data_IF_980620285419
#
_entry.id   IF_980620285419
#
_cell.length_a   1.000
_cell.length_b   1.000
_cell.length_c   1.000
_cell.angle_alpha   90.00
_cell.angle_beta   90.00
_cell.angle_gamma   90.00
#
_symmetry.space_group_name_H-M   'P 1'
#
loop_
_entity.id
_entity.type
_entity.pdbx_description
1 polymer ?
#
# COMPACT_ATOMS: atom_id res chain seq x y z
N UNK A 1 -1.93 18.42 15.14
CA UNK A 1 -2.85 19.03 14.89
C UNK A 1 -3.22 20.19 16.08
N UNK A 2 -3.90 19.41 17.01
CA UNK A 2 -3.68 20.33 18.33
C UNK A 2 -2.30 21.13 18.80
N UNK A 3 -1.14 20.38 18.49
CA UNK A 3 -0.48 21.44 18.85
C UNK A 3 0.01 22.47 18.07
N UNK A 4 -0.05 22.19 17.22
CA UNK A 4 -0.01 23.59 15.62
C UNK A 4 -1.08 24.43 15.88
N UNK A 5 -2.26 24.18 16.15
CA UNK A 5 -3.58 25.11 16.64
C UNK A 5 -2.95 25.86 17.71
N UNK A 6 -2.69 25.58 19.02
CA UNK A 6 -2.62 26.11 19.77
C UNK A 6 -1.53 26.89 19.85
N UNK A 7 -0.47 26.72 19.19
CA UNK A 7 0.69 27.50 18.69
C UNK A 7 0.36 28.55 17.29
N UNK A 8 -0.14 28.57 16.51
CA UNK A 8 -0.24 29.36 15.72
C UNK A 8 -1.68 30.26 15.51
N UNK A 9 -2.90 29.33 16.56
CA UNK A 9 -3.98 30.26 15.97
C UNK A 9 -3.87 31.09 17.77
N UNK A 10 -2.96 31.39 18.32
CA UNK A 10 -2.89 31.97 20.21
C UNK A 10 -3.67 31.72 21.33
N UNK A 11 -4.48 30.07 20.88
CA UNK A 11 -4.59 29.44 21.88
C UNK A 11 -4.07 29.21 23.30
N UNK A 12 -4.20 29.74 24.79
CA UNK A 12 -3.48 29.56 25.74
C UNK A 12 -3.72 27.86 25.98
N UNK A 13 -2.76 27.46 26.20
CA UNK A 13 -2.11 25.57 25.74
C UNK A 13 -2.79 25.66 26.94
N UNK A 14 -2.16 26.53 28.26
CA UNK A 14 -2.64 25.69 29.49
C UNK A 14 -3.74 26.53 30.19
N UNK A 15 -4.36 27.37 29.71
CA UNK A 15 -5.82 27.72 29.72
C UNK A 15 -6.81 26.68 29.52
N UNK A 16 -6.67 25.87 27.84
CA UNK A 16 -7.59 24.51 27.80
C UNK A 16 -6.74 23.16 28.44
N UNK A 17 -5.98 23.29 29.25
CA UNK A 17 -5.47 22.06 29.92
C UNK A 17 -4.89 20.88 28.85
N UNK A 18 -4.27 21.87 27.84
CA UNK A 18 -3.45 20.77 27.01
C UNK A 18 -2.14 20.90 27.89
N UNK A 19 -1.33 20.22 27.89
CA UNK A 19 -0.08 20.34 28.97
C UNK A 19 0.13 19.78 27.69
N UNK A 20 1.57 19.77 27.44
CA UNK A 20 2.74 18.44 26.62
C UNK A 20 2.64 17.34 26.79
N UNK A 21 2.89 16.68 28.32
CA UNK A 21 2.26 15.41 28.78
C UNK A 21 0.59 14.32 28.37
N UNK A 22 -0.01 15.32 27.99
CA UNK A 22 -1.50 15.48 27.76
C UNK A 22 -1.21 15.05 26.37
N UNK A 23 -0.98 15.73 25.72
CA UNK A 23 -1.07 15.77 23.95
C UNK A 23 0.58 14.78 23.84
N UNK A 24 1.02 14.52 24.42
CA UNK A 24 2.26 13.07 24.25
C UNK A 24 1.38 11.51 24.21
N UNK A 25 0.56 11.88 25.42
CA UNK A 25 -0.35 10.72 26.18
C UNK A 25 -1.73 10.66 24.84
N UNK A 26 -2.11 11.54 24.37
CA UNK A 26 -3.41 11.46 23.30
C UNK A 26 -2.35 10.68 21.96
N UNK A 27 -1.26 11.27 21.43
CA UNK A 27 -0.45 11.05 20.28
C UNK A 27 -0.19 9.05 20.56
N UNK A 28 -0.11 8.94 21.47
CA UNK A 28 -0.12 7.14 21.89
C UNK A 28 -1.33 6.75 21.82
N UNK A 29 -2.55 6.95 22.58
CA UNK A 29 -3.54 6.43 22.07
C UNK A 29 -4.32 6.16 20.55
N UNK A 30 -3.96 7.82 19.94
CA UNK A 30 -3.99 7.69 18.81
C UNK A 30 -3.25 6.54 17.57
N UNK A 31 -1.73 6.25 18.34
CA UNK A 31 -1.25 5.71 17.53
C UNK A 31 -1.77 3.78 17.75
N UNK A 32 -1.82 3.90 18.98
CA UNK A 32 -2.51 2.44 19.36
C UNK A 32 -3.69 2.05 18.72
N UNK A 33 -4.45 2.93 18.52
CA UNK A 33 -5.83 2.51 18.09
C UNK A 33 -5.69 2.40 16.01
N UNK A 34 -4.45 3.12 15.86
CA UNK A 34 -4.38 2.70 14.16
C UNK A 34 -3.37 1.40 13.76
N UNK A 35 -2.59 0.99 15.31
CA UNK A 35 -2.37 -0.39 15.20
C UNK A 35 -3.31 -1.10 15.75
N UNK A 36 -3.94 -1.60 16.47
CA UNK A 36 -5.23 -2.07 16.27
C UNK A 36 -6.02 -2.39 15.47
N UNK A 37 -5.98 -1.76 14.49
CA UNK A 37 -7.01 -1.41 13.52
C UNK A 37 -7.01 -2.80 12.26
N UNK A 38 -5.99 -3.04 12.41
CA UNK A 38 -5.51 -4.23 11.14
C UNK A 38 -4.51 -5.26 12.05
N UNK A 39 -4.73 -6.68 11.35
CA UNK A 39 -3.80 -7.93 11.72
C UNK A 39 -2.73 -7.88 10.19
N UNK A 40 -1.90 -7.82 10.35
CA UNK A 40 -0.84 -8.41 8.93
C UNK A 40 -0.35 -9.73 9.44
N UNK A 41 -0.45 -10.93 7.72
CA UNK A 41 -0.47 -11.81 7.79
C UNK A 41 0.90 -12.27 6.64
N UNK A 42 1.81 -12.95 6.35
CA UNK A 42 2.59 -13.40 5.69
C UNK A 42 2.68 -14.64 5.42
N UNK A 43 2.67 -14.78 3.96
CA UNK A 43 2.73 -16.55 3.75
C UNK A 43 3.65 -16.43 2.35
N UNK A 44 4.44 -16.93 1.84
CA UNK A 44 5.34 -17.57 0.56
C UNK A 44 4.45 -18.68 0.41
N UNK A 45 4.08 -18.48 -0.56
CA UNK A 45 3.69 -19.32 -1.51
C UNK A 45 4.36 -19.28 -3.20
N UNK A 46 4.48 -20.74 -3.56
CA UNK A 46 5.60 -20.83 -4.84
C UNK A 46 6.75 -19.34 -4.67
N UNK A 47 6.85 -18.59 -5.70
CA UNK A 47 7.16 -17.84 -5.85
C UNK A 47 6.92 -16.13 -5.44
N UNK A 48 5.69 -16.51 -4.96
CA UNK A 48 4.92 -15.16 -4.24
C UNK A 48 5.08 -15.27 -2.91
N UNK A 49 4.70 -13.76 -2.45
CA UNK A 49 4.55 -13.10 -1.47
C UNK A 49 3.30 -12.88 -1.16
N UNK A 50 2.21 -13.57 -0.15
CA UNK A 50 0.97 -13.06 -0.51
C UNK A 50 1.02 -12.25 1.22
N UNK A 51 0.58 -11.51 0.74
CA UNK A 51 -0.01 -10.35 1.98
C UNK A 51 -1.44 -10.30 2.82
N UNK A 52 -1.73 -10.80 3.80
CA UNK A 52 -2.99 -11.12 4.30
C UNK A 52 -2.96 -9.53 5.21
N UNK A 53 -4.09 -8.55 4.92
CA UNK A 53 -4.46 -7.34 5.79
C UNK A 53 -5.91 -7.98 6.19
N UNK A 54 -6.12 -7.99 7.63
CA UNK A 54 -7.29 -8.12 8.31
C UNK A 54 -8.02 -6.81 9.17
N UNK A 55 -9.09 -6.68 8.43
CA UNK A 55 -9.78 -5.36 9.12
C UNK A 55 -10.49 -5.76 10.74
N UNK A 56 -9.84 -5.01 11.16
CA UNK A 56 -10.16 -5.12 12.75
C UNK A 56 -11.37 -4.02 13.36
N UNK A 57 -11.29 -3.20 12.34
CA UNK A 57 -12.31 -2.12 12.73
C UNK A 57 -13.74 -2.56 12.11
N UNK A 58 -14.81 -1.43 13.14
CA UNK A 58 -16.43 -1.71 12.74
C UNK A 58 -16.73 -1.08 11.04
N UNK A 59 -15.95 -0.39 10.69
CA UNK A 59 -15.96 0.39 9.31
C UNK A 59 -15.13 -0.17 8.46
N UNK A 60 -15.17 0.53 7.24
CA UNK A 60 -14.12 0.27 5.85
C UNK A 60 -12.98 0.76 6.12
N UNK A 61 -12.02 -0.28 6.25
CA UNK A 61 -10.40 0.41 6.57
C UNK A 61 -9.76 1.08 5.12
N UNK A 62 -9.20 1.88 4.87
CA UNK A 62 -9.10 3.18 6.30
C UNK A 62 -10.19 3.41 6.47
N UNK A 63 -10.50 3.96 7.73
CA UNK A 63 -11.95 4.49 8.34
C UNK A 63 -11.84 6.20 8.17
N UNK A 64 -13.19 6.80 8.04
CA UNK A 64 -13.46 8.06 8.24
C UNK A 64 -13.15 8.72 7.27
N UNK A 65 -12.81 10.12 7.04
CA UNK A 65 -12.80 10.85 5.81
C UNK A 65 -11.90 10.52 4.78
N UNK A 66 -12.90 10.20 3.82
CA UNK A 66 -12.03 9.49 2.32
C UNK A 66 -10.78 10.53 1.60
N UNK A 67 -11.12 11.75 1.86
CA UNK A 67 -10.53 12.58 0.87
C UNK A 67 -9.03 12.40 1.52
N UNK A 68 -7.88 11.98 0.73
CA UNK A 68 -7.07 12.43 0.75
C UNK A 68 -6.43 11.13 1.95
N UNK A 69 -6.99 10.74 2.42
CA UNK A 69 -7.07 9.51 3.52
C UNK A 69 -6.68 7.90 2.81
N UNK A 70 -5.54 7.49 2.68
CA UNK A 70 -5.02 6.27 2.12
C UNK A 70 -4.03 5.36 3.18
N UNK A 71 -4.40 4.09 2.89
CA UNK A 71 -3.77 2.70 3.52
C UNK A 71 -2.76 2.44 2.82
N UNK A 72 -1.62 1.79 2.92
CA UNK A 72 -0.91 0.73 1.22
C UNK A 72 0.08 0.41 2.00
N UNK A 73 0.57 -0.78 1.37
CA UNK A 73 1.45 -2.23 1.97
C UNK A 73 2.76 -1.60 1.07
N UNK A 74 3.68 -1.58 2.13
CA UNK A 74 5.34 -1.17 1.92
C UNK A 74 5.73 -2.62 1.96
N UNK A 75 6.84 -3.08 0.84
CA UNK A 75 6.96 -4.40 0.67
C UNK A 75 8.79 -4.20 0.70
N UNK A 76 9.83 -4.57 1.60
CA UNK A 76 11.15 -4.46 1.01
C UNK A 76 11.58 -5.65 1.11
N UNK A 77 11.80 -6.63 -0.10
CA UNK A 77 12.39 -7.66 -0.42
C UNK A 77 14.35 -7.50 0.07
N UNK A 78 14.88 -8.08 0.79
CA UNK A 78 16.62 -8.47 1.32
C UNK A 78 17.11 -9.51 0.64
N UNK A 79 17.76 -8.88 0.16
CA UNK A 79 19.10 -10.34 -0.06
C UNK A 79 20.10 -11.11 1.14
N UNK A 80 20.59 -11.74 0.94
CA UNK A 80 21.43 -12.74 2.23
C UNK A 80 22.42 -11.02 3.34
N UNK A 81 22.59 -10.56 2.49
CA UNK A 81 23.88 -9.52 3.54
C UNK A 81 22.43 -8.34 3.82
N UNK A 82 21.45 -8.34 3.82
CA UNK A 82 19.99 -7.77 4.25
C UNK A 82 20.14 -6.59 3.72
N UNK A 83 20.80 -6.28 2.24
CA UNK A 83 20.46 -5.47 0.90
C UNK A 83 19.09 -5.60 0.46
N UNK A 84 18.54 -3.74 0.05
CA UNK A 84 17.13 -4.22 -0.46
C UNK A 84 17.81 -4.38 -2.10
N UNK A 85 16.83 -5.73 -2.62
CA UNK A 85 16.94 -6.17 -4.03
C UNK A 85 15.53 -5.72 -4.95
N UNK A 86 14.32 -5.46 -4.01
CA UNK A 86 13.58 -4.63 -4.40
C UNK A 86 12.52 -4.07 -3.30
N UNK A 87 11.98 -3.02 -3.35
CA UNK A 87 11.03 -2.46 -2.73
C UNK A 87 9.45 -2.03 -3.54
N UNK A 88 8.70 -2.13 -3.03
CA UNK A 88 6.81 -1.65 -3.36
C UNK A 88 6.71 -1.09 -2.61
N UNK A 89 6.01 -0.17 -2.85
CA UNK A 89 5.30 1.09 -1.97
C UNK A 89 6.19 2.08 -0.73
N UNK A 90 7.46 2.64 -1.37
CA UNK A 90 8.55 3.27 -0.58
C UNK A 90 7.81 4.51 -0.85
N UNK A 91 7.88 4.88 0.41
CA UNK A 91 7.64 6.34 0.87
C UNK A 91 8.91 7.14 0.75
N UNK A 92 8.43 8.60 -0.40
CA UNK A 92 9.57 9.52 -0.07
C UNK A 92 9.32 10.65 0.77
N UNK A 93 9.65 10.65 1.79
CA UNK A 93 9.33 11.86 2.53
C UNK A 93 9.60 13.25 2.35
N UNK A 94 10.52 13.74 1.51
CA UNK A 94 10.69 15.04 1.19
C UNK A 94 9.61 15.39 0.39
N UNK A 95 9.44 14.36 -0.55
CA UNK A 95 8.34 14.77 -1.97
C UNK A 95 6.52 14.17 -0.91
N UNK A 96 6.81 14.04 0.32
CA UNK A 96 5.36 13.27 0.65
C UNK A 96 4.69 12.38 0.07
N UNK A 97 5.14 11.52 -1.51
CA UNK A 97 4.25 10.89 -2.62
C UNK A 97 5.00 8.87 -2.15
N UNK A 98 4.06 8.38 -2.08
CA UNK A 98 4.37 6.49 -2.66
C UNK A 98 5.23 6.84 -3.88
N UNK A 99 6.24 5.70 -4.24
CA UNK A 99 7.88 5.85 -5.25
C UNK A 99 7.49 4.27 -5.01
N UNK A 100 8.71 3.94 -5.77
CA UNK A 100 9.41 2.77 -5.73
C UNK A 100 8.27 1.96 -7.11
N UNK A 101 8.28 0.09 -6.95
CA UNK A 101 7.02 -0.49 -7.49
C UNK A 101 6.04 -0.71 -7.31
N UNK A 102 5.24 -0.32 -8.16
CA UNK A 102 3.29 -0.96 -7.87
C UNK A 102 3.24 -1.31 -6.10
N UNK A 103 2.49 -1.10 -5.66
CA UNK A 103 1.82 -1.51 -5.07
C UNK A 103 0.37 -1.29 -4.33
N UNK A 104 -0.41 -1.86 -3.66
CA UNK A 104 -1.74 -1.55 -3.30
C UNK A 104 -2.57 -0.64 -2.27
N UNK A 105 -2.96 0.51 -2.74
CA UNK A 105 -3.21 1.20 -2.00
C UNK A 105 -4.48 1.39 -1.71
N UNK A 106 -5.18 1.29 -0.28
CA UNK A 106 -6.80 1.40 -0.23
C UNK A 106 -7.29 2.75 0.28
N UNK A 107 -8.14 3.18 -0.66
CA UNK A 107 -8.55 4.52 -0.29
C UNK A 107 -10.01 4.32 -1.01
N UNK A 108 -10.61 5.38 -0.86
CA UNK A 108 -12.00 5.69 -1.68
C UNK A 108 -11.82 7.02 -2.42
N UNK A 109 -12.06 7.05 -4.02
CA UNK A 109 -12.07 8.18 -4.56
C UNK A 109 -13.37 8.79 -5.07
N UNK A 110 -13.75 9.97 -4.82
CA UNK A 110 -14.52 10.23 -5.45
C UNK A 110 -14.39 11.44 -6.27
N UNK A 111 -15.64 12.19 -7.30
CA UNK A 111 -15.43 12.85 -7.96
C UNK A 111 -16.89 12.98 -8.75
N UNK A 112 -17.11 14.23 -9.84
CA UNK A 112 -17.67 14.77 -10.41
C UNK A 112 -18.88 13.92 -11.93
N UNK A 113 -19.51 13.67 -12.54
CA UNK A 113 -19.76 13.29 -13.73
C UNK A 113 -19.93 14.40 -14.45
N UNK A 114 -20.64 14.22 -16.07
CA UNK A 114 -20.48 15.44 -17.20
C UNK A 114 -21.77 16.13 -16.73
N UNK A 115 -22.39 16.11 -15.83
CA UNK A 115 -24.10 16.73 -15.33
C UNK A 115 -23.58 17.75 -14.55
N UNK A 116 -22.55 17.30 -13.67
CA UNK A 116 -22.13 18.43 -12.29
C UNK A 116 -21.15 19.46 -13.40
N UNK A 117 -20.26 18.48 -14.33
CA UNK A 117 -19.36 19.59 -15.05
C UNK A 117 -20.15 20.40 -15.62
N UNK A 118 -21.48 20.31 -16.29
CA UNK A 118 -22.02 21.12 -17.62
C UNK A 118 -22.72 22.59 -16.46
N UNK A 119 -22.84 22.30 -15.36
CA UNK A 119 -23.71 22.95 -14.29
C UNK A 119 -22.37 24.25 -13.32
N UNK A 120 -21.49 23.49 -13.47
CA UNK A 120 -20.45 23.90 -12.05
C UNK A 120 -19.36 24.32 -12.82
N UNK A 121 -18.43 23.84 -14.24
CA UNK A 121 -17.77 24.16 -14.81
C UNK A 121 -16.26 23.07 -13.91
N UNK A 122 -16.63 22.27 -12.99
CA UNK A 122 -15.45 21.57 -12.55
C UNK A 122 -15.59 20.19 -13.44
N UNK A 123 -13.97 19.90 -13.86
CA UNK A 123 -14.18 18.67 -14.59
C UNK A 123 -14.87 17.44 -14.43
N UNK A 124 -15.62 16.71 -14.89
CA UNK A 124 -15.74 15.16 -14.63
C UNK A 124 -14.85 14.45 -14.63
N UNK A 125 -14.57 13.91 -13.66
CA UNK A 125 -13.73 12.54 -13.05
C UNK A 125 -13.05 12.47 -11.61
N UNK A 126 -12.32 11.86 -11.30
CA UNK A 126 -11.72 11.94 -9.68
C UNK A 126 -11.46 13.47 -9.71
N UNK A 127 -12.18 14.04 -8.76
CA UNK A 127 -11.76 15.34 -7.85
C UNK A 127 -12.06 15.47 -6.33
N UNK A 128 -11.39 16.38 -5.58
CA UNK A 128 -11.68 16.62 -4.45
C UNK A 128 -12.39 17.81 -3.75
N UNK A 129 -13.51 18.13 -4.58
CA UNK A 129 -14.48 18.63 -4.78
C UNK A 129 -15.54 18.09 -3.89
N UNK A 130 -15.33 17.32 -2.31
CA UNK A 130 -16.53 16.48 -1.89
C UNK A 130 -17.95 17.09 -1.86
N UNK A 131 -18.17 18.14 -1.71
CA UNK A 131 -19.79 18.90 -1.65
C UNK A 131 -20.67 18.83 -3.23
N UNK A 132 -19.53 18.40 -4.63
CA UNK A 132 -20.06 18.37 -5.17
C UNK A 132 -19.91 17.41 -6.02
N UNK A 133 -19.39 15.77 -5.17
CA UNK A 133 -19.00 14.95 -5.99
C UNK A 133 -20.32 13.90 -5.46
N UNK A 134 -20.48 13.59 -6.85
CA UNK A 134 -22.18 12.35 -6.92
C UNK A 134 -21.43 11.14 -7.47
N UNK A 135 -20.48 10.91 -7.98
CA UNK A 135 -19.20 9.61 -8.50
C UNK A 135 -18.86 9.15 -7.75
N UNK A 136 -18.41 8.19 -7.48
CA UNK A 136 -17.44 7.14 -6.39
C UNK A 136 -16.44 6.30 -7.49
N UNK A 137 -15.47 6.94 -7.88
CA UNK A 137 -14.47 5.96 -8.67
C UNK A 137 -13.50 5.08 -8.41
N UNK A 138 -13.45 4.87 -7.02
CA UNK A 138 -12.97 3.57 -6.53
C UNK A 138 -13.70 3.62 -5.05
N UNK A 139 -13.58 2.18 -4.56
CA UNK A 139 -13.57 2.02 -3.01
C UNK A 139 -12.94 0.89 -2.88
N UNK A 140 -11.71 0.56 -2.59
CA UNK A 140 -11.16 -0.26 -2.79
C UNK A 140 -10.98 -0.99 -1.00
N UNK A 141 -11.40 -0.12 0.20
CA UNK A 141 -11.40 -0.26 1.69
C UNK A 141 -11.62 -1.44 1.78
N UNK A 142 -11.11 -2.37 2.89
CA UNK A 142 -11.02 -3.41 2.93
C UNK A 142 -12.75 -3.38 3.77
N UNK A 143 -13.33 -4.71 3.76
CA UNK A 143 -14.88 -4.27 4.31
C UNK A 143 -14.87 -4.65 5.83
N UNK A 144 -15.30 -4.01 6.97
CA UNK A 144 -15.41 -5.24 8.20
C UNK A 144 -16.18 -6.27 8.23
N UNK A 145 -16.10 -6.81 9.36
CA UNK A 145 -16.66 -8.31 9.64
C UNK A 145 -17.85 -7.83 9.79
N UNK A 146 -18.43 -8.93 9.08
CA UNK A 146 -20.14 -9.36 8.94
C UNK A 146 -20.30 -8.34 7.56
N UNK A 147 -19.24 -7.62 6.60
CA UNK A 147 -20.30 -7.28 5.63
C UNK A 147 -21.03 -8.10 4.28
N UNK A 148 -21.85 -7.76 3.76
CA UNK A 148 -22.29 -8.35 2.94
C UNK A 148 -22.29 -7.69 1.38
N UNK A 149 -22.60 -7.55 0.89
CA UNK A 149 -22.89 -6.26 -1.25
C UNK A 149 -23.88 -6.46 -0.85
N UNK A 150 -25.21 -7.14 -0.66
CA UNK A 150 -26.21 -6.60 -0.85
C UNK A 150 -26.56 -5.20 0.56
N UNK A 151 -26.15 -5.81 1.34
CA UNK A 151 -26.36 -4.24 2.79
C UNK A 151 -25.21 -3.02 2.18
N UNK A 152 -24.20 -3.42 2.07
CA UNK A 152 -23.84 -2.23 1.55
C UNK A 152 -24.21 -1.53 0.63
N UNK A 153 -25.34 -2.20 -0.57
CA UNK A 153 -25.20 -1.91 -1.87
C UNK A 153 -26.37 -1.32 -1.21
N UNK A 154 -27.50 -1.61 -0.83
CA UNK A 154 -28.38 -0.77 0.17
C UNK A 154 -28.41 0.36 1.05
N UNK A 155 -27.12 0.88 1.19
CA UNK A 155 -26.86 2.11 1.95
C UNK A 155 -25.57 2.75 1.30
N UNK A 156 -25.82 2.38 -0.32
CA UNK A 156 -25.44 3.27 -0.69
C UNK A 156 -23.39 3.48 -0.68
N UNK A 157 -23.01 2.38 -0.22
CA UNK A 157 -21.64 2.56 -0.15
C UNK A 157 -20.85 1.00 -0.28
N UNK A 158 -21.11 0.64 -2.14
CA UNK A 158 -20.57 -0.57 -1.85
C UNK A 158 -19.40 -0.65 -2.17
N UNK A 159 -18.21 -2.22 -2.58
CA UNK A 159 -16.90 -1.74 -2.87
C UNK A 159 -17.16 -1.09 -4.34
N UNK A 160 -16.09 0.06 -4.94
CA UNK A 160 -16.46 0.23 -6.54
C UNK A 160 -14.73 0.21 -6.87
N UNK A 161 -14.56 -0.83 -8.09
CA UNK A 161 -13.48 -0.98 -8.76
C UNK A 161 -12.28 -1.95 -7.74
N UNK A 162 -13.33 -2.57 -7.16
CA UNK A 162 -12.87 -3.90 -6.62
C UNK A 162 -13.63 -4.92 -5.99
N UNK A 163 -13.35 -6.32 -5.66
CA UNK A 163 -14.47 -7.04 -4.94
C UNK A 163 -14.09 -7.55 -3.83
N UNK A 164 -15.16 -7.43 -3.02
CA UNK A 164 -15.04 -8.45 -1.49
C UNK A 164 -16.29 -9.86 -2.14
N UNK A 165 -16.34 -10.65 -1.28
CA UNK A 165 -16.72 -11.74 -1.26
C UNK A 165 -17.92 -11.38 -0.18
N UNK A 166 -19.10 -11.68 0.18
CA UNK A 166 -20.03 -11.80 1.54
C UNK A 166 -19.40 -12.11 2.18
N UNK A 167 -18.99 -11.78 3.48
CA UNK A 167 -18.22 -12.08 5.20
C UNK A 167 -16.77 -11.59 4.80
N UNK A 168 -16.51 -11.37 3.35
CA UNK A 168 -14.86 -11.24 3.41
C UNK A 168 -14.64 -9.85 4.38
N UNK A 169 -13.54 -9.91 5.40
CA UNK A 169 -13.14 -8.56 5.82
C UNK A 169 -11.62 -8.46 6.17
N UNK A 170 -10.68 -9.28 5.01
CA UNK A 170 -9.36 -9.55 4.68
C UNK A 170 -9.59 -8.78 3.24
N UNK A 171 -8.09 -8.39 2.83
CA UNK A 171 -7.36 -8.35 1.45
C UNK A 171 -6.13 -9.35 1.23
N UNK A 172 -5.79 -10.12 0.18
CA UNK A 172 -4.80 -10.99 0.26
C UNK A 172 -4.51 -10.08 -1.32
N UNK A 173 -3.21 -9.93 -1.23
CA UNK A 173 -2.25 -8.86 -1.84
C UNK A 173 -1.05 -9.77 -2.23
N UNK A 174 -0.47 -10.25 -3.60
CA UNK A 174 0.48 -11.06 -4.21
C UNK A 174 1.16 -10.17 -4.86
N UNK A 175 3.18 -10.42 -4.23
CA UNK A 175 4.12 -9.95 -5.01
C UNK A 175 5.57 -11.05 -4.92
N UNK A 176 5.60 -10.92 -6.37
CA UNK A 176 6.74 -11.97 -7.04
C UNK A 176 7.72 -11.87 -5.88
N UNK A 177 8.71 -12.75 -5.58
CA UNK A 177 9.64 -12.78 -4.70
C UNK A 177 10.64 -12.84 -5.59
N UNK A 178 11.71 -11.71 -5.60
CA UNK A 178 12.94 -11.61 -6.77
C UNK A 178 13.55 -13.01 -6.11
N UNK A 179 14.21 -13.50 -7.06
CA UNK A 179 15.38 -15.07 -7.13
C UNK A 179 16.35 -14.62 -5.71
N UNK A 180 16.83 -12.91 -6.01
CA UNK A 180 17.75 -13.03 -4.80
C UNK A 180 17.54 -12.53 -3.36
N UNK A 181 16.12 -12.39 -3.39
CA UNK A 181 15.30 -12.38 -1.78
C UNK A 181 15.63 -13.39 -0.88
N UNK A 182 15.88 -13.12 0.33
CA UNK A 182 16.16 -14.18 1.68
C UNK A 182 15.29 -13.73 2.24
N UNK A 183 14.49 -12.63 2.78
CA UNK A 183 13.42 -12.08 3.67
C UNK A 183 12.73 -10.84 3.10
N UNK A 184 11.19 -10.83 3.16
CA UNK A 184 10.99 -10.04 3.00
C UNK A 184 10.28 -9.22 4.41
N UNK A 185 10.62 -8.08 4.69
CA UNK A 185 9.94 -6.97 5.36
C UNK A 185 8.76 -6.51 5.06
N UNK A 186 7.68 -6.28 5.47
CA UNK A 186 5.97 -6.03 5.22
C UNK A 186 5.80 -4.75 6.20
N UNK A 187 5.45 -3.70 5.74
CA UNK A 187 4.82 -2.53 6.47
C UNK A 187 3.62 -1.91 6.01
N UNK A 188 2.26 -2.07 6.72
CA UNK A 188 1.39 -1.16 6.27
C UNK A 188 1.36 0.17 6.86
N UNK A 189 1.33 0.74 6.11
CA UNK A 189 1.13 2.08 6.05
C UNK A 189 -0.05 2.95 6.17
N UNK A 190 -0.51 4.01 6.81
CA UNK A 190 -1.79 4.94 7.45
C UNK A 190 -1.51 6.13 7.03
N UNK A 191 -1.61 6.87 6.08
CA UNK A 191 -1.75 8.43 5.91
C UNK A 191 -3.13 9.27 5.97
N UNK A 192 -2.79 10.24 7.23
CA UNK A 192 -4.18 10.94 7.03
C UNK A 192 -4.75 11.86 5.80
N UNK A 193 -3.50 12.54 5.18
CA UNK A 193 -3.79 13.45 4.61
C UNK A 193 -2.77 13.31 3.38
N UNK A 194 -3.17 13.38 2.41
CA UNK A 194 -1.83 13.02 0.82
C UNK A 194 -1.66 14.24 0.59
N UNK A 195 -0.60 14.60 -0.46
CA UNK A 195 0.08 15.62 -0.87
C UNK A 195 -1.00 16.16 -2.12
N UNK A 196 -1.31 15.29 -2.50
CA UNK A 196 -2.80 15.93 -3.96
C UNK A 196 -3.61 16.16 -2.92
N UNK A 197 -4.55 16.22 -1.70
CA UNK A 197 -5.68 16.74 -1.65
C UNK A 197 -4.89 18.16 -0.51
N UNK A 198 -4.01 18.32 0.39
CA UNK A 198 -3.75 19.29 0.56
C UNK A 198 -3.44 20.65 -0.73
N UNK A 199 -2.46 19.95 -1.69
CA UNK A 199 -1.93 20.92 -2.52
C UNK A 199 -3.19 21.85 -3.60
N UNK A 200 -4.55 20.62 -3.27
CA UNK A 200 -5.48 20.62 -3.92
C UNK A 200 -6.66 21.98 -3.26
N UNK A 201 -6.36 21.57 -1.93
CA UNK A 201 -7.25 22.42 -0.47
C UNK A 201 -6.46 24.02 -0.80
N UNK A 202 -4.99 24.22 -1.27
CA UNK A 202 -4.15 25.47 -0.91
C UNK A 202 -4.99 26.04 -2.48
N UNK A 203 -4.92 24.86 -3.42
CA UNK A 203 -4.85 25.75 -5.21
C UNK A 203 -6.15 25.95 -5.65
N UNK A 204 -7.18 25.37 -4.97
CA UNK A 204 -8.45 25.95 -5.22
C UNK A 204 -9.37 26.70 -4.17
N UNK A 205 -9.23 26.85 -3.07
CA UNK A 205 -9.58 28.01 -2.09
C UNK A 205 -9.03 29.57 -2.68
N UNK A 206 -10.51 29.68 -3.37
CA UNK A 206 -10.28 31.16 -3.73
C UNK A 206 -11.14 32.10 -2.83
N UNK A 207 -11.50 31.84 -1.91
CA UNK A 207 -12.88 32.99 -0.87
C UNK A 207 -11.64 33.21 0.17
N UNK A 208 -10.43 32.69 0.87
CA UNK A 208 -9.99 32.78 1.88
C UNK A 208 -8.79 32.43 1.50
N UNK A 209 -7.89 32.92 2.98
CA UNK A 209 -6.56 31.90 3.52
C UNK A 209 -6.38 30.98 3.96
N UNK A 210 -7.71 29.77 3.95
CA UNK A 210 -7.33 28.82 4.50
C UNK A 210 -7.04 27.33 3.84
N UNK A 211 -6.98 27.75 2.56
CA UNK A 211 -6.10 26.48 2.58
C UNK A 211 -4.82 26.84 1.96
N UNK A 212 -4.15 28.16 1.97
CA UNK A 212 -2.37 28.47 1.93
C UNK A 212 -2.18 28.38 3.38
N UNK A 213 -3.00 28.30 4.49
CA UNK A 213 -2.56 28.05 5.93
C UNK A 213 -2.43 26.58 6.39
N UNK A 214 -3.65 25.62 5.73
CA UNK A 214 -3.65 24.40 6.07
C UNK A 214 -2.49 23.94 5.11
N UNK A 215 -1.93 24.45 3.95
CA UNK A 215 -1.04 23.94 3.15
C UNK A 215 0.75 24.48 4.17
N UNK A 216 0.74 25.53 4.50
CA UNK A 216 1.77 25.34 5.40
C UNK A 216 2.24 24.86 6.41
N UNK A 217 1.36 24.58 7.61
CA UNK A 217 0.75 23.79 8.40
C UNK A 217 1.44 22.77 8.51
N UNK A 218 1.14 21.87 7.04
CA UNK A 218 1.43 20.65 6.71
C UNK A 218 2.99 20.14 6.41
N UNK A 219 3.08 21.11 5.74
CA UNK A 219 4.86 21.49 5.34
C UNK A 219 5.79 21.80 7.01
N UNK A 220 5.37 22.30 7.49
CA UNK A 220 5.85 22.54 8.89
C UNK A 220 5.55 21.19 9.55
N UNK A 221 5.01 20.73 10.26
CA UNK A 221 4.51 19.82 10.34
C UNK A 221 4.86 18.12 10.19
N UNK A 222 5.65 18.01 9.18
CA UNK A 222 6.17 16.90 9.10
C UNK A 222 5.28 16.19 8.00
N UNK A 223 4.37 17.12 6.78
CA UNK A 223 3.87 16.32 5.62
C UNK A 223 2.79 15.61 5.57
N UNK A 224 2.07 15.51 7.31
CA UNK A 224 1.29 14.16 7.30
C UNK A 224 1.97 13.13 7.08
N UNK A 225 3.39 13.04 7.37
CA UNK A 225 3.73 11.75 7.22
C UNK A 225 3.17 10.51 7.80
N UNK A 226 3.17 9.33 6.82
CA UNK A 226 2.78 8.12 7.37
C UNK A 226 3.36 7.76 8.81
N UNK A 227 1.88 6.43 9.17
CA UNK A 227 2.38 6.06 10.27
C UNK A 227 2.18 4.42 10.02
N UNK A 228 2.72 3.82 11.06
CA UNK A 228 2.83 2.28 10.81
C UNK A 228 1.86 1.69 11.00
N UNK A 229 1.17 0.52 10.82
CA UNK A 229 -0.15 0.34 10.96
C UNK A 229 0.38 -1.26 12.31
N UNK A 230 1.15 -1.80 11.19
CA UNK A 230 1.75 -3.24 11.40
C UNK A 230 3.26 -3.46 10.66
N UNK A 231 3.90 -4.44 11.07
CA UNK A 231 4.75 -4.76 10.36
C UNK A 231 5.22 -6.05 10.40
N UNK A 232 5.90 -6.48 9.84
CA UNK A 232 6.02 -8.64 9.85
C UNK A 232 6.90 -8.62 9.04
N UNK A 233 7.43 -9.37 9.21
CA UNK A 233 8.69 -10.10 8.90
C UNK A 233 9.12 -11.88 8.47
N UNK A 234 9.39 -11.97 7.53
CA UNK A 234 9.30 -13.46 7.02
C UNK A 234 10.66 -13.82 6.41
N UNK A 235 11.05 -15.15 6.19
CA UNK A 235 12.04 -15.63 5.69
C UNK A 235 11.82 -16.46 4.30
N UNK A 236 12.88 -15.80 3.42
CA UNK A 236 12.24 -16.51 2.15
C UNK A 236 13.19 -17.71 1.84
N UNK A 237 12.61 -19.08 1.33
CA UNK A 237 13.46 -19.73 0.89
C UNK A 237 14.42 -19.21 -0.01
N UNK A 238 15.89 -19.63 -0.58
CA UNK A 238 16.61 -19.62 -1.54
C UNK A 238 16.16 -19.88 -2.65
N UNK A 239 15.38 -18.73 -3.55
CA UNK A 239 15.04 -18.92 -4.79
C UNK A 239 15.60 -20.19 -5.44
N UNK A 240 14.95 -21.40 -6.22
CA UNK A 240 15.44 -22.77 -6.46
C UNK A 240 15.96 -21.25 -8.25
N UNK A 241 17.35 -21.78 -8.31
CA UNK A 241 17.90 -21.03 -9.80
C UNK A 241 17.63 -22.38 -10.93
N UNK A 242 17.18 -22.94 -10.50
CA UNK A 242 16.48 -24.18 -11.29
C UNK A 242 14.96 -24.02 -11.57
N UNK A 243 13.94 -23.13 -10.97
CA UNK A 243 12.65 -22.63 -10.97
C UNK A 243 12.93 -21.88 -12.26
N UNK A 244 12.79 -22.02 -13.58
CA UNK A 244 13.34 -21.16 -14.48
C UNK A 244 11.19 -20.21 -14.81
N UNK A 245 10.37 -21.26 -14.49
CA UNK A 245 8.97 -20.43 -14.80
C UNK A 245 8.67 -19.82 -13.73
N UNK A 246 8.95 -19.69 -12.72
CA UNK A 246 9.56 -19.33 -10.93
C UNK A 246 7.58 -19.04 -10.26
N UNK A 247 7.47 -20.65 -10.67
CA UNK A 247 6.37 -21.19 -9.86
C UNK A 247 6.24 -21.77 -8.46
N UNK A 248 7.34 -21.48 -8.27
CA UNK A 248 8.09 -22.20 -6.76
C UNK A 248 8.27 -23.63 -6.59
N UNK A 249 8.38 -24.50 -7.90
CA UNK A 249 8.09 -25.75 -7.87
C UNK A 249 9.59 -26.45 -9.04
N UNK A 250 11.00 -26.88 -9.38
CA UNK A 250 11.42 -27.61 -9.87
C UNK A 250 10.98 -28.74 -10.44
N UNK A 251 9.82 -28.49 -11.89
CA UNK A 251 9.45 -30.06 -12.38
C UNK A 251 9.42 -29.90 -13.93
N UNK A 252 8.84 -30.54 -14.63
CA UNK A 252 8.77 -31.33 -15.95
C UNK A 252 9.09 -29.66 -17.09
N UNK A 253 8.00 -29.00 -16.29
CA UNK A 253 7.64 -27.26 -17.15
C UNK A 253 9.10 -26.67 -17.30
N UNK A 254 10.11 -26.62 -16.01
CA UNK A 254 11.25 -25.90 -16.19
C UNK A 254 12.19 -26.45 -17.00
N UNK A 255 12.64 -27.91 -16.66
CA UNK A 255 12.99 -28.56 -17.82
C UNK A 255 12.62 -28.55 -19.56
N UNK A 256 11.45 -28.46 -19.68
CA UNK A 256 10.71 -28.12 -21.02
C UNK A 256 11.50 -25.98 -21.12
N UNK A 257 11.86 -25.61 -20.00
CA UNK A 257 12.22 -24.20 -20.59
C UNK A 257 13.70 -24.36 -20.79
N UNK A 258 14.21 -25.23 -19.78
CA UNK A 258 16.00 -25.37 -20.23
C UNK A 258 16.33 -26.04 -21.60
N UNK A 259 15.44 -27.05 -21.79
CA UNK A 259 15.54 -27.86 -23.17
C UNK A 259 15.34 -26.74 -24.76
N UNK A 260 14.39 -25.89 -24.35
CA UNK A 260 14.54 -25.24 -25.47
C UNK A 260 15.89 -24.10 -25.40
N UNK A 261 16.25 -23.79 -24.52
CA UNK A 261 17.12 -22.87 -24.19
C UNK A 261 18.78 -23.77 -24.56
N UNK A 262 18.36 -25.14 -24.89
CA UNK A 262 19.53 -25.65 -24.88
C UNK A 262 20.97 -25.57 -26.15
N UNK A 263 21.64 -24.48 -25.91
CA UNK A 263 22.78 -24.03 -26.68
C UNK A 263 23.94 -22.73 -26.10
N UNK A 264 24.73 -22.63 -26.65
CA UNK A 264 25.89 -21.03 -26.27
C UNK A 264 24.75 -20.21 -26.04
N UNK A 265 24.76 -19.76 -25.19
CA UNK A 265 23.38 -18.81 -24.78
C UNK A 265 24.09 -17.75 -23.15
N UNK A 266 25.20 -17.08 -23.26
CA UNK A 266 25.83 -16.47 -22.20
C UNK A 266 24.39 -15.57 -21.30
N UNK A 267 24.36 -15.13 -20.54
CA UNK A 267 23.27 -14.62 -19.68
C UNK A 267 21.93 -15.39 -19.63
N UNK A 268 21.73 -16.45 -20.48
CA UNK A 268 20.50 -17.43 -20.29
C UNK A 268 20.14 -17.64 -18.58
N UNK A 269 19.12 -17.05 -18.32
CA UNK A 269 18.70 -17.92 -17.31
C UNK A 269 18.82 -19.51 -16.54
N UNK A 270 18.41 -20.31 -18.56
CA UNK A 270 18.22 -21.65 -17.78
C UNK A 270 20.27 -21.78 -17.95
N UNK A 271 21.36 -21.27 -18.21
CA UNK A 271 22.83 -21.41 -17.58
C UNK A 271 22.57 -21.47 -16.28
N UNK A 272 22.29 -22.41 -15.39
CA UNK A 272 22.35 -22.26 -13.96
C UNK A 272 23.70 -22.20 -13.28
N UNK A 273 25.05 -22.95 -13.90
CA UNK A 273 26.42 -22.63 -13.39
C UNK A 273 27.15 -21.00 -13.97
N UNK A 274 26.50 -20.50 -14.92
CA UNK A 274 26.67 -19.56 -15.98
C UNK A 274 28.47 -19.63 -16.47
N UNK A 275 28.55 -20.76 -16.61
CA UNK A 275 29.51 -21.04 -17.81
C UNK A 275 29.26 -20.52 -18.88
N UNK A 276 28.08 -19.92 -19.77
CA UNK A 276 28.00 -19.38 -21.14
C UNK A 276 26.91 -20.75 -21.93
N UNK A 277 26.80 -21.54 -21.32
CA UNK A 277 26.16 -22.14 -21.99
C UNK A 277 25.03 -23.16 -21.15
N UNK A 278 24.39 -23.46 -21.82
CA UNK A 278 22.90 -24.04 -21.54
C UNK A 278 23.42 -25.31 -21.84
N UNK A 279 23.51 -26.56 -21.06
CA UNK A 279 24.18 -27.82 -21.33
C UNK A 279 23.71 -29.21 -20.56
N UNK A 280 24.23 -30.15 -20.28
CA UNK A 280 24.54 -31.05 -19.27
C UNK A 280 24.16 -30.85 -18.05
N UNK A 281 25.32 -30.28 -17.36
CA UNK A 281 25.45 -30.09 -16.41
C UNK A 281 24.72 -28.95 -15.49
N UNK A 282 24.20 -28.30 -16.31
CA UNK A 282 22.55 -27.12 -16.33
C UNK A 282 22.07 -28.55 -15.39
N UNK A 283 21.54 -29.25 -16.35
CA UNK A 283 20.39 -29.93 -16.47
C UNK A 283 21.11 -30.87 -15.03
N UNK A 284 21.95 -30.88 -15.00
CA UNK A 284 22.30 -31.99 -13.35
C UNK A 284 22.18 -31.06 -12.74
N UNK A 285 22.41 -29.55 -12.14
CA UNK A 285 21.63 -28.99 -11.28
C UNK A 285 20.39 -28.71 -10.94
N UNK A 286 19.70 -28.97 -12.16
CA UNK A 286 17.92 -28.89 -12.68
C UNK A 286 17.51 -29.97 -11.84
N UNK A 287 18.06 -31.16 -12.34
CA UNK A 287 17.38 -32.81 -11.53
C UNK A 287 18.04 -32.05 -10.03
N UNK A 288 19.22 -31.96 -9.41
CA UNK A 288 19.70 -31.77 -8.01
C UNK A 288 18.40 -30.88 -7.23
N UNK A 289 17.87 -30.22 -7.68
CA UNK A 289 16.55 -29.23 -7.19
C UNK A 289 15.41 -29.74 -7.13
N UNK A 290 15.43 -30.95 -8.10
CA UNK A 290 13.72 -31.37 -8.43
C UNK A 290 13.10 -31.44 -7.25
N UNK A 291 11.42 -30.86 -7.48
CA UNK A 291 10.73 -31.38 -6.27
C UNK A 291 10.07 -30.08 -5.52
#
# INVERSE_FOLDING_TARGET
WRTASSTQLGEDAEASGLTAERVQAAKARNLQRVRDASDLELTAVGSQLKVRITNQTGHKLPTGYPEGRRMWVNVRFLDAAGAVVAEHGRYDHAEARITGLPTKVYEAKHGTDAAVEAVTGVPAGENFHLALANVKYKDNRIPPRGFTNAAFSADGCPPVGYDYADGQYWDDTLFAIPAAARQAVVTVYFQTTSREYIEFLRDENRTNNAGITAYNLWQMFGKSAPVDMDTATIPLPPGRAADLNGDGVVNGDDLGILLCEWCPAPGNPADLNGDGAVNGDDLGIMLGDWG
#
